data_IF_956613928069
#
_entry.id   IF_956613928069
#
_cell.length_a   1.000
_cell.length_b   1.000
_cell.length_c   1.000
_cell.angle_alpha   90.00
_cell.angle_beta   90.00
_cell.angle_gamma   90.00
#
_symmetry.space_group_name_H-M   'P 1'
#
loop_
_entity.id
_entity.type
_entity.pdbx_description
1 polymer ?
#
# COMPACT_ATOMS: atom_id res chain seq x y z
N UNK A 1 27.83 -42.09 0.23
CA UNK A 1 28.00 -40.25 0.08
C UNK A 1 28.00 -39.34 -0.87
N UNK A 2 27.77 -40.08 -1.26
CA UNK A 2 27.54 -39.24 -3.13
C UNK A 2 26.55 -38.61 -3.69
N UNK A 3 25.44 -39.37 -3.44
CA UNK A 3 23.93 -39.74 -3.58
C UNK A 3 22.86 -38.44 -3.23
N UNK A 4 23.39 -37.71 -1.72
CA UNK A 4 22.91 -36.77 -1.19
C UNK A 4 22.91 -35.43 -1.53
N UNK A 5 24.07 -35.09 -2.57
CA UNK A 5 24.42 -33.98 -2.83
C UNK A 5 23.66 -33.30 -4.08
N UNK A 6 23.43 -34.16 -5.01
CA UNK A 6 22.56 -34.01 -5.99
C UNK A 6 21.16 -33.45 -5.88
N UNK A 7 20.75 -33.91 -5.23
CA UNK A 7 18.96 -33.36 -4.21
C UNK A 7 18.44 -32.34 -3.40
N UNK A 8 20.02 -31.90 -2.83
CA UNK A 8 19.79 -30.90 -2.40
C UNK A 8 20.40 -29.19 -3.40
N UNK A 9 20.84 -29.92 -4.24
CA UNK A 9 21.48 -28.81 -5.66
C UNK A 9 19.90 -28.14 -6.09
N UNK A 10 18.87 -29.42 -6.32
CA UNK A 10 17.52 -29.20 -7.20
C UNK A 10 16.51 -28.72 -6.35
N UNK A 11 16.29 -28.69 -5.14
CA UNK A 11 15.61 -27.82 -4.00
C UNK A 11 15.88 -26.55 -3.99
N UNK A 12 17.40 -26.13 -3.85
CA UNK A 12 17.85 -24.29 -4.08
C UNK A 12 17.05 -24.14 -4.98
N UNK A 13 17.41 -24.72 -6.33
CA UNK A 13 16.65 -24.33 -7.77
C UNK A 13 15.48 -23.36 -7.89
N UNK A 14 14.65 -24.28 -7.09
CA UNK A 14 13.32 -24.38 -7.13
C UNK A 14 12.71 -23.55 -6.26
N UNK A 15 13.40 -23.06 -5.32
CA UNK A 15 13.41 -22.26 -4.15
C UNK A 15 13.74 -20.31 -4.72
N UNK A 16 14.41 -20.70 -5.87
CA UNK A 16 15.25 -19.25 -6.53
C UNK A 16 14.19 -18.83 -7.25
N UNK A 17 13.09 -19.79 -8.11
CA UNK A 17 12.06 -19.27 -9.08
C UNK A 17 10.85 -18.71 -8.82
N UNK A 18 10.53 -19.17 -7.67
CA UNK A 18 9.20 -18.40 -6.80
C UNK A 18 9.73 -17.08 -6.26
N UNK A 19 10.72 -16.37 -6.22
CA UNK A 19 11.21 -15.30 -5.54
C UNK A 19 10.69 -14.32 -7.50
N UNK A 20 11.20 -14.77 -8.05
CA UNK A 20 11.02 -13.65 -9.37
C UNK A 20 9.54 -13.41 -9.68
N UNK A 21 8.53 -13.93 -8.98
CA UNK A 21 6.70 -13.71 -9.53
C UNK A 21 6.37 -12.64 -8.60
N UNK A 22 6.83 -11.95 -7.94
CA UNK A 22 6.82 -11.46 -6.63
C UNK A 22 6.57 -9.61 -6.50
N UNK A 23 6.79 -9.13 -8.35
CA UNK A 23 6.96 -7.92 -8.63
C UNK A 23 5.50 -7.61 -9.78
N UNK A 24 4.61 -7.26 -9.25
CA UNK A 24 3.51 -6.98 -10.19
C UNK A 24 3.77 -5.38 -10.57
N UNK A 25 4.49 -4.80 -11.87
CA UNK A 25 4.84 -3.62 -11.89
C UNK A 25 3.40 -2.95 -11.65
N UNK A 26 3.67 -1.98 -11.20
CA UNK A 26 2.12 -0.84 -11.11
C UNK A 26 2.39 -0.36 -12.25
N UNK A 27 0.88 -0.34 -12.98
CA UNK A 27 0.58 0.31 -14.22
C UNK A 27 1.41 1.84 -14.97
N UNK A 28 2.17 1.98 -14.88
CA UNK A 28 3.12 3.22 -15.57
C UNK A 28 2.02 4.24 -15.84
N UNK A 29 0.89 4.39 -16.15
CA UNK A 29 0.25 5.37 -16.43
C UNK A 29 -0.66 5.56 -15.35
N UNK A 30 -0.95 4.41 -14.79
CA UNK A 30 -2.15 4.78 -13.36
C UNK A 30 -2.05 6.03 -12.35
N UNK A 31 -2.22 6.71 -11.72
CA UNK A 31 -2.22 7.39 -10.74
C UNK A 31 -2.89 6.53 -9.33
N UNK A 32 -1.50 6.60 -8.20
CA UNK A 32 -1.09 5.83 -6.83
C UNK A 32 -2.35 6.64 -5.87
N UNK A 33 -2.87 6.12 -5.35
CA UNK A 33 -3.40 6.63 -3.89
C UNK A 33 -2.46 5.88 -2.91
N UNK A 34 -2.29 6.25 -1.61
CA UNK A 34 -0.96 6.35 -0.54
C UNK A 34 -2.45 5.42 0.42
N UNK A 35 -3.07 5.28 1.03
CA UNK A 35 -4.01 4.77 1.96
C UNK A 35 -3.74 4.40 3.08
N UNK A 36 -3.43 4.95 4.00
CA UNK A 36 -2.97 4.74 5.62
C UNK A 36 -4.55 5.11 7.09
N UNK A 37 -4.43 4.05 7.04
CA UNK A 37 -4.83 3.89 8.50
C UNK A 37 -4.34 3.66 9.86
N UNK A 38 -4.78 4.55 10.86
CA UNK A 38 -3.81 4.29 12.20
C UNK A 38 -4.36 3.44 12.92
N UNK A 39 -5.59 2.55 13.02
CA UNK A 39 -5.92 1.30 13.94
C UNK A 39 -6.99 0.57 13.15
N UNK A 40 -7.08 -0.21 13.17
CA UNK A 40 -8.52 -1.31 12.07
C UNK A 40 -9.52 -0.89 13.43
N UNK A 41 -10.81 -0.75 13.02
CA UNK A 41 -12.07 -1.06 13.68
C UNK A 41 -13.06 -0.94 12.31
N UNK A 42 -14.42 -1.62 12.60
CA UNK A 42 -16.07 -2.03 11.68
C UNK A 42 -15.87 -0.35 10.75
N UNK A 43 -16.01 0.41 11.79
CA UNK A 43 -16.29 2.28 11.25
C UNK A 43 -15.45 2.62 10.22
N UNK A 44 -14.41 2.36 10.29
CA UNK A 44 -12.82 3.05 9.40
C UNK A 44 -13.01 2.27 8.10
N UNK A 45 -13.36 0.90 8.30
CA UNK A 45 -13.15 0.05 7.16
C UNK A 45 -14.46 0.22 5.98
N UNK A 46 -15.66 1.02 6.77
CA UNK A 46 -17.11 1.34 5.59
C UNK A 46 -16.29 2.75 5.00
N UNK A 47 -15.42 4.05 5.61
CA UNK A 47 -15.52 4.60 5.17
C UNK A 47 -14.06 4.17 3.93
N UNK A 48 -13.20 3.55 4.23
CA UNK A 48 -12.08 2.90 3.41
C UNK A 48 -13.31 2.43 2.07
N UNK A 49 -14.19 1.73 2.30
CA UNK A 49 -14.92 1.18 0.96
C UNK A 49 -15.95 1.89 0.52
N UNK A 50 -16.69 3.06 0.91
CA UNK A 50 -17.36 4.24 -0.05
C UNK A 50 -16.56 4.88 -0.84
N UNK A 51 -14.91 5.66 -0.28
CA UNK A 51 -13.97 5.96 -0.61
C UNK A 51 -13.51 5.37 -2.37
N UNK A 52 -13.46 3.85 -2.03
CA UNK A 52 -12.82 3.15 -3.28
C UNK A 52 -14.15 2.74 -4.01
N UNK A 53 -15.51 3.04 -3.62
CA UNK A 53 -16.71 2.74 -4.29
C UNK A 53 -16.63 4.11 -4.88
N UNK A 54 -16.61 5.11 -4.30
CA UNK A 54 -16.61 6.56 -5.02
C UNK A 54 -15.40 6.87 -6.40
N UNK A 55 -14.70 6.00 -6.40
CA UNK A 55 -13.34 6.32 -7.37
C UNK A 55 -13.67 5.67 -8.10
N UNK A 56 -14.45 4.64 -7.98
CA UNK A 56 -14.45 3.55 -8.82
C UNK A 56 -15.77 4.27 -9.40
N UNK A 57 -17.14 4.11 -8.96
CA UNK A 57 -17.75 5.00 -9.93
C UNK A 57 -17.53 5.78 -10.77
N UNK A 58 -16.47 6.68 -10.76
CA UNK A 58 -15.71 7.73 -11.12
C UNK A 58 -14.54 7.12 -12.22
N UNK A 59 -14.69 6.07 -12.53
CA UNK A 59 -13.72 5.28 -13.63
C UNK A 59 -11.90 4.98 -12.82
N UNK A 60 -12.23 5.17 -11.68
CA UNK A 60 -10.95 4.89 -10.64
C UNK A 60 -10.84 3.75 -10.05
N UNK A 61 -10.28 2.25 -10.10
CA UNK A 61 -10.29 1.59 -10.13
C UNK A 61 -9.26 0.41 -10.29
N UNK A 62 -9.27 -0.56 -9.36
CA UNK A 62 -7.50 -1.78 -9.08
C UNK A 62 -7.83 -2.32 -10.81
N UNK A 63 -9.08 -2.84 -10.73
CA UNK A 63 -9.98 -3.95 -11.59
C UNK A 63 -9.90 -3.70 -13.07
N UNK A 64 -10.09 -2.03 -13.37
CA UNK A 64 -9.87 -1.22 -14.74
C UNK A 64 -8.50 -0.74 -14.62
N UNK A 65 -7.52 -1.36 -13.81
CA UNK A 65 -6.24 -0.65 -13.90
C UNK A 65 -6.13 0.86 -14.13
N UNK A 66 -6.97 1.58 -13.65
CA UNK A 66 -6.66 3.18 -13.93
C UNK A 66 -6.75 3.72 -12.73
N UNK A 67 -6.59 2.73 -11.75
CA UNK A 67 -5.95 3.65 -9.88
C UNK A 67 -4.80 2.36 -9.94
N UNK A 68 -4.33 2.81 -8.85
CA UNK A 68 -2.97 2.02 -8.33
C UNK A 68 -3.27 2.22 -6.75
N UNK A 69 -3.46 1.40 -5.41
CA UNK A 69 -4.14 1.73 -4.20
C UNK A 69 -2.56 1.08 -3.38
N UNK A 70 -2.24 1.66 -2.98
CA UNK A 70 -1.03 1.48 -1.71
C UNK A 70 -1.56 1.35 -0.47
N UNK A 71 -2.53 0.37 0.44
CA UNK A 71 -3.01 0.35 1.49
C UNK A 71 -2.02 -0.13 2.42
N UNK A 72 -2.03 0.88 3.98
CA UNK A 72 -0.97 0.57 4.87
C UNK A 72 -1.54 0.78 6.48
N UNK A 73 -1.51 -0.14 6.91
CA UNK A 73 -2.11 0.09 8.37
C UNK A 73 -0.77 0.18 9.74
N UNK A 74 -1.05 1.37 10.35
CA UNK A 74 0.01 1.34 11.67
C UNK A 74 -0.69 0.88 12.97
N UNK A 75 -1.38 -0.02 12.83
CA UNK A 75 -1.94 -0.66 14.28
C UNK A 75 -1.83 0.19 15.29
N UNK A 76 -2.33 1.37 15.77
CA UNK A 76 -1.42 2.12 16.99
C UNK A 76 -0.36 2.53 17.05
N UNK A 77 0.45 2.22 16.57
CA UNK A 77 1.81 3.13 16.40
C UNK A 77 2.43 4.00 15.28
N UNK A 78 2.73 4.92 16.12
CA UNK A 78 2.89 5.79 15.71
C UNK A 78 4.60 6.25 15.06
N UNK A 79 5.45 5.42 15.51
CA UNK A 79 6.28 5.40 14.36
C UNK A 79 6.53 4.17 13.33
N UNK A 80 5.64 3.12 13.02
CA UNK A 80 5.15 2.67 12.18
C UNK A 80 3.80 3.87 10.79
N UNK A 81 3.52 4.20 11.74
CA UNK A 81 2.64 5.45 10.71
C UNK A 81 2.95 6.71 10.22
N UNK A 82 4.39 7.07 10.86
CA UNK A 82 5.55 7.90 10.10
C UNK A 82 6.37 7.00 9.13
N UNK A 83 6.57 5.92 9.43
CA UNK A 83 7.17 5.00 8.54
C UNK A 83 6.37 4.81 6.81
N UNK A 84 5.13 4.73 7.18
CA UNK A 84 4.42 4.81 6.28
C UNK A 84 4.22 5.91 5.17
N UNK A 85 4.05 7.25 6.15
CA UNK A 85 3.58 7.99 4.92
C UNK A 85 5.21 8.31 4.64
N UNK A 86 6.44 8.38 5.14
CA UNK A 86 7.44 8.73 4.25
C UNK A 86 7.64 7.46 3.35
N UNK A 87 7.30 6.33 2.95
CA UNK A 87 7.14 5.52 2.27
C UNK A 87 6.01 5.51 1.23
N UNK A 88 5.08 6.63 1.75
CA UNK A 88 4.38 6.78 0.67
C UNK A 88 4.77 7.92 -0.76
N UNK A 89 5.78 8.89 0.42
CA UNK A 89 6.61 10.06 -0.40
C UNK A 89 7.38 9.35 -1.20
N UNK A 90 8.39 8.70 -0.59
CA UNK A 90 9.63 7.56 -1.78
C UNK A 90 8.54 7.08 -2.80
N UNK A 91 7.81 6.61 -3.04
CA UNK A 91 6.44 6.14 -4.01
C UNK A 91 6.35 6.85 -4.85
N UNK A 92 6.04 8.50 -4.79
CA UNK A 92 5.28 9.58 -5.54
C UNK A 92 3.83 9.41 -5.35
N UNK A 93 2.88 8.72 -4.18
CA UNK A 93 1.88 8.96 -4.57
C UNK A 93 1.04 10.03 -4.87
N UNK A 94 0.23 9.89 -5.90
CA UNK A 94 -0.94 10.95 -6.45
C UNK A 94 -1.61 11.87 -5.31
N UNK A 95 -1.91 11.24 -4.44
CA UNK A 95 -2.64 11.12 -3.13
C UNK A 95 -2.58 10.89 -2.07
N UNK A 96 -2.06 11.32 -1.02
CA UNK A 96 -2.29 10.52 0.39
C UNK A 96 -4.09 10.65 1.04
N UNK A 97 -4.99 9.40 1.44
CA UNK A 97 -5.96 8.83 1.87
C UNK A 97 -5.76 8.52 3.33
N UNK A 98 -6.02 9.30 4.16
CA UNK A 98 -5.62 9.24 5.70
C UNK A 98 -7.12 9.50 6.40
N UNK A 99 -6.61 8.39 7.31
CA UNK A 99 -7.57 7.87 8.59
C UNK A 99 -7.07 7.39 9.30
N UNK A 100 -7.54 7.48 11.37
CA UNK A 100 -8.53 8.93 10.94
C UNK A 100 -7.02 10.42 11.30
N UNK A 101 -7.91 11.18 12.23
CA UNK A 101 -7.08 12.90 12.46
C UNK A 101 -5.60 11.86 12.83
N UNK A 102 -5.61 11.14 13.66
CA UNK A 102 -3.94 10.90 13.75
C UNK A 102 -2.86 10.37 12.61
N UNK A 103 -3.59 9.55 11.69
CA UNK A 103 -2.87 9.41 10.34
C UNK A 103 -2.97 11.37 9.33
N UNK A 104 -3.80 11.98 9.34
CA UNK A 104 -3.97 13.09 8.80
C UNK A 104 -2.80 13.89 9.39
N UNK A 105 -2.65 13.96 10.64
CA UNK A 105 -1.70 15.28 11.50
C UNK A 105 -0.22 14.31 11.24
N UNK A 106 -0.12 13.18 10.95
CA UNK A 106 1.82 12.71 10.39
C UNK A 106 1.29 12.53 8.86
N UNK A 107 0.39 12.83 8.43
CA UNK A 107 0.84 13.06 6.76
C UNK A 107 1.21 14.12 6.58
N UNK A 108 0.45 15.42 7.22
CA UNK A 108 0.71 16.83 7.28
C UNK A 108 2.06 17.48 7.94
N UNK A 109 2.70 16.75 8.64
CA UNK A 109 3.86 16.76 9.68
C UNK A 109 4.90 16.36 8.62
N UNK A 110 4.83 15.44 7.38
CA UNK A 110 6.06 14.71 6.48
C UNK A 110 5.84 15.73 5.13
N UNK A 111 4.62 16.04 4.83
CA UNK A 111 4.28 16.50 3.52
C UNK A 111 3.67 17.56 3.38
N UNK A 112 4.22 18.68 2.25
CA UNK A 112 3.75 19.84 1.85
C UNK A 112 3.23 19.85 0.66
N UNK A 113 3.85 18.53 -0.45
CA UNK A 113 3.41 18.75 -1.87
C UNK A 113 2.67 17.70 -1.99
N UNK A 114 2.28 16.29 -1.70
CA UNK A 114 1.32 15.67 -2.17
C UNK A 114 0.15 16.09 -1.22
N UNK A 115 -1.24 16.09 -1.81
CA UNK A 115 -2.26 16.66 -1.27
C UNK A 115 -2.84 15.51 0.00
N UNK A 116 -3.29 15.98 0.66
CA UNK A 116 -3.67 14.95 1.75
C UNK A 116 -5.70 14.98 2.03
N UNK A 117 -5.75 13.50 1.33
CA UNK A 117 -7.44 13.59 1.75
C UNK A 117 -7.43 13.18 3.71
N UNK A 118 -8.08 14.04 4.09
CA UNK A 118 -9.01 12.60 5.44
C UNK A 118 -10.23 12.54 5.41
N UNK A 119 -9.82 11.01 6.18
CA UNK A 119 -11.61 10.66 6.10
C UNK A 119 -11.39 10.23 8.14
N UNK A 120 -12.65 10.02 8.49
CA UNK A 120 -12.94 9.51 9.78
C UNK A 120 -14.12 8.67 9.83
#
# INVERSE_FOLDING_TARGET
>A
MRSLQGIRSWLCGLSLLALATACEPANEGAPTIGFVDAFEDSTIEQAKDGFLAALNDNGFSEADKTLNVLYRNAQGDIPTLTQIVRYFISQKVSLIASSPSLSTITALQNTKDIPIFMMV
#
